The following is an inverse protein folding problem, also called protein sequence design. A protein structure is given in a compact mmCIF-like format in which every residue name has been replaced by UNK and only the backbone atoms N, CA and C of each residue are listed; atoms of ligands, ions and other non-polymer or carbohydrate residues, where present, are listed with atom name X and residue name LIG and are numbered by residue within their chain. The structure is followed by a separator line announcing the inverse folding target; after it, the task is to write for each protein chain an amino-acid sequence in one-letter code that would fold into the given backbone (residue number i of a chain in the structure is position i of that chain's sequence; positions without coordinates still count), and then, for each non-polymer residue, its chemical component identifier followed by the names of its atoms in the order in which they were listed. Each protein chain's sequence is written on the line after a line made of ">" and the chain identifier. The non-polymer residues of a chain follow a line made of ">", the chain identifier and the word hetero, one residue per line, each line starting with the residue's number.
data_IF_175227752136
#
_entry.id   IF_175227752136
#
_cell.length_a   1.000
_cell.length_b   1.000
_cell.length_c   1.000
_cell.angle_alpha   90.00
_cell.angle_beta   90.00
_cell.angle_gamma   90.00
#
_symmetry.space_group_name_H-M   'P 1'
#
loop_
_entity.id
_entity.type
_entity.pdbx_description
1 polymer ?
#
# COMPACT_ATOMS: atom_id res chain seq x y z
N UNK A 1 -71.41 22.81 62.16
CA UNK A 1 -69.74 22.61 61.99
C UNK A 1 -69.28 21.58 61.37
N UNK A 2 -68.49 21.19 59.92
CA UNK A 2 -67.71 20.03 59.76
C UNK A 2 -66.47 20.42 60.48
N UNK A 3 -65.66 18.88 60.48
CA UNK A 3 -64.76 18.33 61.28
C UNK A 3 -63.15 18.93 60.55
N UNK A 4 -62.08 19.11 61.15
CA UNK A 4 -60.98 19.75 60.34
C UNK A 4 -60.50 18.97 60.14
N UNK A 5 -59.52 18.85 58.68
CA UNK A 5 -58.49 17.84 57.93
C UNK A 5 -57.72 18.03 58.51
N UNK A 6 -56.61 16.84 59.34
CA UNK A 6 -55.19 16.91 59.76
C UNK A 6 -54.03 17.15 58.34
N UNK A 7 -53.29 17.62 58.46
CA UNK A 7 -52.13 17.97 57.79
C UNK A 7 -51.24 16.50 56.79
N UNK A 8 -51.36 16.40 55.51
CA UNK A 8 -50.46 14.93 54.90
C UNK A 8 -49.11 15.16 55.81
N UNK A 9 -48.57 13.99 56.00
CA UNK A 9 -47.28 13.57 56.19
C UNK A 9 -46.23 14.05 54.88
N UNK A 10 -45.52 15.14 55.25
CA UNK A 10 -44.49 14.96 53.40
C UNK A 10 -43.44 14.37 54.41
N UNK A 11 -42.92 13.17 53.15
CA UNK A 11 -41.99 12.14 53.58
C UNK A 11 -40.83 12.89 53.13
N UNK A 12 -39.80 12.85 54.06
CA UNK A 12 -38.32 13.28 53.41
C UNK A 12 -37.54 13.41 52.30
N UNK A 13 -37.40 14.20 51.63
CA UNK A 13 -36.58 14.17 50.18
C UNK A 13 -35.44 13.66 50.07
N UNK A 14 -35.33 12.96 51.20
CA UNK A 14 -33.68 12.34 51.51
C UNK A 14 -33.44 10.68 50.26
N UNK A 15 -35.04 10.35 50.85
CA UNK A 15 -34.54 9.00 50.08
C UNK A 15 -34.68 8.72 48.72
N UNK A 16 -34.98 9.65 47.49
CA UNK A 16 -35.20 10.13 46.00
C UNK A 16 -33.68 10.12 45.74
N UNK A 17 -33.12 10.50 46.74
CA UNK A 17 -31.45 11.37 46.17
C UNK A 17 -30.61 9.80 46.12
N UNK A 18 -30.94 9.25 46.73
CA UNK A 18 -30.01 8.02 46.73
C UNK A 18 -29.90 6.79 45.89
N UNK A 19 -31.56 6.98 45.62
CA UNK A 19 -31.94 6.48 44.32
C UNK A 19 -31.52 6.57 42.70
N UNK A 20 -31.80 7.67 42.84
CA UNK A 20 -31.03 8.81 41.83
C UNK A 20 -29.77 8.63 41.41
N UNK A 21 -28.53 8.59 42.57
CA UNK A 21 -27.57 8.80 42.80
C UNK A 21 -26.88 6.82 42.03
N UNK A 22 -27.60 5.84 42.57
CA UNK A 22 -27.30 4.71 42.42
C UNK A 22 -27.70 4.29 40.94
N UNK A 23 -28.67 4.81 40.34
CA UNK A 23 -29.53 4.90 38.63
C UNK A 23 -28.29 5.37 38.22
N UNK A 24 -27.65 6.68 38.46
CA UNK A 24 -26.45 7.52 37.55
C UNK A 24 -25.00 6.63 37.65
N UNK A 25 -24.95 5.89 38.47
CA UNK A 25 -23.57 5.27 39.12
C UNK A 25 -23.51 3.99 38.32
N UNK A 26 -25.18 3.38 38.22
CA UNK A 26 -25.20 2.14 37.41
C UNK A 26 -24.75 2.46 35.66
N UNK A 27 -25.62 3.64 35.73
CA UNK A 27 -25.62 4.24 33.73
C UNK A 27 -24.09 3.79 33.52
N UNK A 28 -23.43 4.63 34.32
CA UNK A 28 -21.97 5.16 33.91
C UNK A 28 -21.41 4.00 34.08
N UNK A 29 -21.33 2.94 34.53
CA UNK A 29 -21.02 1.53 34.65
C UNK A 29 -21.15 0.63 33.62
N UNK A 30 -22.56 1.04 32.89
CA UNK A 30 -23.05 -0.09 31.62
C UNK A 30 -22.39 0.79 30.42
N UNK A 31 -21.98 2.43 30.52
CA UNK A 31 -21.04 3.39 29.45
C UNK A 31 -20.32 2.92 29.47
N UNK A 32 -19.37 2.42 30.61
CA UNK A 32 -17.76 1.44 30.73
C UNK A 32 -17.89 0.57 30.31
N UNK A 33 -18.55 -0.64 30.27
CA UNK A 33 -18.17 -1.72 29.84
C UNK A 33 -18.82 -1.95 28.45
N UNK A 34 -18.88 -1.13 27.70
CA UNK A 34 -19.51 -1.43 26.52
C UNK A 34 -18.08 -0.85 25.04
N UNK A 35 -16.72 -0.48 25.51
CA UNK A 35 -15.85 -0.54 24.47
C UNK A 35 -14.86 -1.44 25.14
N UNK A 36 -15.36 -3.07 25.31
CA UNK A 36 -14.06 -3.93 25.45
C UNK A 36 -14.09 -4.33 23.96
N UNK A 37 -13.40 -3.70 23.32
CA UNK A 37 -12.84 -4.15 22.05
C UNK A 37 -12.40 -5.40 22.53
N UNK A 38 -12.68 -6.84 22.03
CA UNK A 38 -11.72 -8.16 21.96
C UNK A 38 -10.66 -7.61 21.37
N UNK A 39 -9.44 -8.07 22.09
CA UNK A 39 -8.31 -8.00 21.77
C UNK A 39 -8.37 -9.20 20.52
N UNK A 40 -8.33 -8.47 19.21
CA UNK A 40 -8.01 -9.34 18.14
C UNK A 40 -7.48 -9.98 18.32
N UNK A 41 -7.27 -11.54 17.78
CA UNK A 41 -7.07 -12.96 18.08
C UNK A 41 -5.72 -12.22 17.38
N UNK A 42 -4.33 -12.72 18.05
CA UNK A 42 -3.03 -12.05 17.52
C UNK A 42 -2.55 -13.52 16.63
N UNK A 43 -2.75 -13.42 14.93
CA UNK A 43 -2.03 -14.22 14.68
C UNK A 43 -0.67 -14.67 14.38
N UNK A 44 0.00 -15.56 14.98
CA UNK A 44 1.13 -16.31 14.63
C UNK A 44 1.22 -16.54 13.58
N UNK A 45 2.35 -15.41 12.99
CA UNK A 45 3.40 -15.60 11.72
C UNK A 45 3.79 -16.93 11.92
N UNK A 46 3.99 -17.61 10.39
CA UNK A 46 4.48 -18.85 10.48
C UNK A 46 5.99 -18.69 9.69
N UNK A 47 5.98 -17.67 9.02
CA UNK A 47 7.14 -17.12 7.76
C UNK A 47 6.69 -17.38 6.33
N UNK A 48 5.04 -18.14 6.02
CA UNK A 48 4.82 -18.93 4.92
C UNK A 48 3.76 -17.72 4.44
N UNK A 49 3.49 -17.13 3.44
CA UNK A 49 2.74 -16.35 2.90
C UNK A 49 1.73 -17.05 2.71
N UNK A 50 1.31 -17.99 1.90
CA UNK A 50 0.17 -18.94 2.10
C UNK A 50 -0.72 -19.55 2.81
N UNK A 51 -0.12 -19.47 3.83
CA UNK A 51 -0.41 -19.65 5.08
C UNK A 51 -0.87 -18.30 5.96
N UNK A 52 -0.18 -17.74 6.24
CA UNK A 52 0.13 -16.15 6.99
C UNK A 52 -1.18 -15.11 6.52
N UNK A 53 -1.15 -15.28 5.36
CA UNK A 53 -1.78 -14.20 4.32
C UNK A 53 -3.55 -14.52 4.71
N UNK A 54 -3.78 -15.58 4.31
CA UNK A 54 -5.31 -15.89 4.37
C UNK A 54 -5.38 -15.69 5.96
N UNK A 55 -4.83 -15.83 6.77
CA UNK A 55 -5.24 -15.79 8.38
C UNK A 55 -5.10 -14.01 8.58
N UNK A 56 -4.29 -13.74 7.96
CA UNK A 56 -4.17 -12.50 8.49
C UNK A 56 -5.21 -11.48 8.13
N UNK A 57 -5.64 -11.69 6.53
CA UNK A 57 -6.59 -11.27 5.55
C UNK A 57 -8.25 -11.51 6.96
N UNK A 58 -8.52 -12.66 7.50
CA UNK A 58 -9.61 -13.27 8.16
C UNK A 58 -9.98 -12.48 9.53
N UNK A 59 -8.67 -12.50 9.88
CA UNK A 59 -8.15 -12.27 11.46
C UNK A 59 -7.88 -11.26 11.85
N UNK A 60 -6.86 -10.48 11.20
CA UNK A 60 -5.76 -9.27 10.85
C UNK A 60 -6.94 -8.55 11.21
N UNK A 61 -5.92 -6.78 11.89
CA UNK A 61 -6.49 -5.67 11.74
C UNK A 61 -7.13 -5.32 9.83
N UNK A 62 -8.53 -4.78 10.13
CA UNK A 62 -9.43 -4.44 8.73
C UNK A 62 -8.23 -3.50 8.04
N UNK A 63 -7.46 -2.76 8.65
CA UNK A 63 -6.42 -1.79 8.09
C UNK A 63 -5.87 -2.45 6.96
N UNK A 64 -5.39 -3.65 7.37
CA UNK A 64 -4.28 -4.10 6.50
C UNK A 64 -4.19 -4.91 5.83
N UNK A 65 -5.80 -5.39 4.98
CA UNK A 65 -6.21 -6.27 4.62
C UNK A 65 -5.65 -6.32 3.17
N UNK A 66 -5.45 -5.41 2.42
CA UNK A 66 -5.21 -4.54 0.97
C UNK A 66 -3.71 -5.07 0.71
N UNK A 67 -2.81 -5.05 1.78
CA UNK A 67 -1.28 -5.15 1.99
C UNK A 67 -1.20 -7.03 2.05
N UNK A 68 -2.03 -7.47 2.88
CA UNK A 68 -1.94 -9.13 2.77
C UNK A 68 -2.45 -9.19 1.82
N UNK A 69 -3.34 -9.34 1.09
CA UNK A 69 -4.17 -9.52 -0.43
C UNK A 69 -2.98 -9.20 -1.34
N UNK A 70 -2.18 -8.07 -1.46
CA UNK A 70 -1.37 -8.21 -2.18
C UNK A 70 -0.13 -9.08 -2.12
N UNK A 71 0.68 -9.28 -0.70
CA UNK A 71 1.69 -9.88 -0.62
C UNK A 71 0.66 -11.30 -0.38
N UNK A 72 -0.03 -11.82 -0.55
CA UNK A 72 -0.54 -13.11 -0.89
C UNK A 72 -0.98 -13.75 -2.10
N UNK A 73 -0.96 -12.15 -2.91
CA UNK A 73 -1.37 -12.85 -4.64
C UNK A 73 0.09 -12.84 -4.94
N UNK A 74 1.05 -11.94 -4.76
CA UNK A 74 2.32 -12.62 -4.92
C UNK A 74 3.10 -13.56 -5.01
N UNK A 75 3.10 -14.21 -3.74
CA UNK A 75 3.23 -15.47 -3.49
C UNK A 75 2.82 -16.99 -4.03
N UNK A 76 1.49 -16.30 -4.39
CA UNK A 76 0.61 -17.44 -5.01
C UNK A 76 1.28 -17.55 -6.65
N UNK A 77 1.14 -16.24 -7.20
CA UNK A 77 2.22 -16.12 -8.45
C UNK A 77 3.17 -17.11 -8.23
N UNK A 78 4.33 -16.69 -7.67
CA UNK A 78 5.74 -17.51 -7.56
C UNK A 78 5.08 -18.87 -6.92
N UNK A 79 3.56 -19.47 -7.19
CA UNK A 79 3.78 -21.34 -6.72
C UNK A 79 2.87 -21.16 -7.85
N UNK A 80 2.50 -20.69 -9.02
CA UNK A 80 1.70 -20.60 -10.38
C UNK A 80 0.50 -21.14 -10.00
N UNK A 81 -0.04 -20.27 -8.46
CA UNK A 81 -1.59 -20.97 -8.10
C UNK A 81 -2.67 -19.40 -8.70
N UNK A 82 -2.56 -19.26 -9.92
CA UNK A 82 -3.12 -18.19 -10.53
C UNK A 82 -4.53 -17.84 -10.30
N UNK A 83 -4.89 -18.91 -10.51
CA UNK A 83 -6.34 -18.02 -9.96
C UNK A 83 -6.95 -17.84 -8.56
N UNK A 84 -6.05 -18.03 -7.22
CA UNK A 84 -5.84 -17.66 -5.75
C UNK A 84 -5.00 -16.41 -6.27
N UNK A 85 -3.83 -15.73 -7.05
CA UNK A 85 -3.42 -14.51 -6.88
C UNK A 85 -4.70 -13.62 -7.64
N UNK A 86 -5.38 -14.20 -8.77
CA UNK A 86 -6.58 -13.36 -9.61
C UNK A 86 -7.51 -12.93 -8.24
N UNK A 87 -8.30 -14.38 -7.45
CA UNK A 87 -8.67 -13.46 -6.49
C UNK A 87 -8.80 -12.51 -5.31
N UNK A 88 -7.06 -12.33 -4.99
CA UNK A 88 -6.66 -11.63 -3.94
C UNK A 88 -6.54 -10.24 -4.69
N UNK A 89 -5.83 -10.40 -5.92
CA UNK A 89 -5.59 -9.29 -6.18
C UNK A 89 -6.43 -8.57 -6.54
N UNK A 90 -8.01 -9.10 -7.03
CA UNK A 90 -9.53 -8.41 -7.57
C UNK A 90 -9.88 -7.77 -6.11
N UNK A 91 -9.97 -8.73 -5.01
CA UNK A 91 -10.19 -8.09 -3.53
C UNK A 91 -9.69 -7.08 -3.09
N UNK A 92 -7.96 -6.92 -3.39
CA UNK A 92 -7.19 -5.28 -2.94
C UNK A 92 -7.54 -4.61 -3.60
N UNK A 93 -7.55 -4.48 -4.97
CA UNK A 93 -7.50 -3.64 -6.00
C UNK A 93 -9.06 -2.95 -5.68
N UNK A 94 -10.27 -3.85 -5.26
CA UNK A 94 -12.00 -3.46 -5.37
C UNK A 94 -11.72 -2.72 -3.90
N UNK A 95 -11.29 -2.98 -3.17
CA UNK A 95 -11.19 -2.32 -1.80
C UNK A 95 -10.55 -0.80 -1.88
N UNK A 96 -8.87 -0.75 -2.51
CA UNK A 96 -8.15 0.45 -3.20
C UNK A 96 -9.10 1.06 -3.42
N UNK A 97 -9.78 1.08 -4.79
CA UNK A 97 -11.06 1.84 -5.25
C UNK A 97 -11.90 2.20 -4.69
N UNK A 98 -12.65 2.15 -3.71
CA UNK A 98 -13.41 1.89 -2.51
C UNK A 98 -12.97 3.01 -2.07
N UNK A 99 -11.89 2.79 -1.45
CA UNK A 99 -11.16 4.05 -0.37
C UNK A 99 -11.22 5.52 -1.22
N UNK A 100 -10.39 5.69 -2.63
CA UNK A 100 -10.76 6.73 -3.44
C UNK A 100 -12.01 7.21 -3.67
N UNK A 101 -13.05 6.69 -3.34
CA UNK A 101 -14.49 6.83 -3.53
C UNK A 101 -15.24 7.72 -1.91
N UNK A 102 -16.21 8.86 -2.92
CA UNK A 102 -16.88 9.81 -1.46
C UNK A 102 -17.29 9.28 0.08
N UNK A 103 -17.16 8.04 0.36
CA UNK A 103 -17.52 7.75 1.36
C UNK A 103 -16.95 8.22 2.70
N UNK A 104 -17.51 8.00 4.13
CA UNK A 104 -16.76 8.64 5.26
C UNK A 104 -15.49 7.71 5.46
N UNK A 105 -15.35 6.70 5.01
CA UNK A 105 -13.98 5.41 5.28
C UNK A 105 -12.96 6.04 4.33
N UNK A 106 -13.22 6.44 3.18
CA UNK A 106 -12.45 7.44 2.51
C UNK A 106 -12.12 8.38 3.30
N UNK A 107 -12.55 9.81 3.62
CA UNK A 107 -12.24 10.25 4.40
C UNK A 107 -11.29 10.36 5.36
N UNK A 108 -12.05 8.89 6.47
CA UNK A 108 -11.02 8.78 7.39
C UNK A 108 -9.95 7.97 6.88
N UNK A 109 -9.16 7.03 6.27
CA UNK A 109 -8.35 6.73 5.43
C UNK A 109 -7.38 8.10 5.44
N UNK A 110 -7.94 9.00 4.98
CA UNK A 110 -7.01 10.71 4.47
C UNK A 110 -7.25 11.81 5.51
N UNK A 111 -7.96 11.41 6.96
CA UNK A 111 -7.86 12.33 7.88
C UNK A 111 -6.57 12.80 8.41
N UNK A 112 -6.32 14.13 8.66
CA UNK A 112 -5.28 14.71 8.84
C UNK A 112 -4.22 14.26 9.89
N UNK A 113 -5.39 13.91 11.67
CA UNK A 113 -5.26 13.78 13.08
C UNK A 113 -4.92 12.59 12.53
N UNK A 114 -4.87 11.76 11.91
CA UNK A 114 -4.57 10.23 12.80
C UNK A 114 -2.91 9.58 11.78
N UNK A 115 -2.29 8.85 13.03
CA UNK A 115 -1.13 7.83 12.49
C UNK A 115 -0.98 7.94 10.95
N UNK A 116 -0.31 7.63 10.32
CA UNK A 116 -0.06 7.08 8.90
C UNK A 116 -0.51 5.65 8.86
N UNK A 117 0.45 4.53 9.75
CA UNK A 117 -0.07 3.63 10.12
C UNK A 117 -1.37 2.90 10.80
N UNK A 118 -2.49 4.27 11.32
CA UNK A 118 -3.30 3.34 12.01
C UNK A 118 -4.45 4.00 10.76
N UNK A 119 -4.27 4.12 9.50
CA UNK A 119 -5.08 4.26 8.30
C UNK A 119 -5.37 3.11 7.68
N UNK A 120 -6.34 2.57 6.96
CA UNK A 120 -6.46 1.33 6.20
C UNK A 120 -5.21 1.32 5.46
N UNK A 121 -4.35 0.88 4.61
CA UNK A 121 -2.57 0.21 3.82
C UNK A 121 -3.67 0.52 2.53
N UNK A 122 -2.94 1.62 1.87
CA UNK A 122 -3.40 1.99 -0.24
C UNK A 122 -2.25 1.99 -0.75
N UNK A 123 -0.83 1.26 -0.13
CA UNK A 123 0.17 1.54 -0.91
C UNK A 123 1.12 2.65 -1.70
N UNK A 124 2.16 2.76 -1.75
CA UNK A 124 2.65 3.83 -2.64
C UNK A 124 2.24 3.67 -3.97
N UNK A 125 2.45 4.33 -4.46
CA UNK A 125 2.47 4.67 -6.29
C UNK A 125 3.23 3.29 -7.00
N UNK A 126 4.14 3.40 -6.63
CA UNK A 126 5.01 2.00 -6.83
C UNK A 126 4.16 0.63 -6.77
N UNK A 127 3.89 0.41 -5.85
CA UNK A 127 3.14 -1.06 -5.13
C UNK A 127 1.51 -1.14 -5.68
N UNK A 128 1.07 0.11 -5.78
CA UNK A 128 -0.41 0.07 -6.68
C UNK A 128 -0.09 -0.54 -8.11
N UNK A 129 1.03 0.46 -8.48
CA UNK A 129 0.82 0.35 -9.94
C UNK A 129 1.87 -1.45 -10.28
N UNK A 130 2.46 -1.82 -9.67
CA UNK A 130 2.62 -3.56 -9.49
C UNK A 130 0.84 -4.33 -9.57
N UNK A 131 0.42 -4.31 -8.24
CA UNK A 131 -0.87 -4.79 -8.35
C UNK A 131 -1.60 -4.89 -9.76
N UNK A 132 -1.35 -3.60 -10.44
CA UNK A 132 -2.21 -3.48 -11.88
C UNK A 132 -1.60 -4.01 -12.24
N UNK A 133 -0.54 -4.30 -12.86
CA UNK A 133 0.64 -5.12 -13.76
C UNK A 133 0.81 -6.45 -13.70
N UNK A 134 0.44 -6.97 -12.00
CA UNK A 134 0.03 -8.30 -12.26
C UNK A 134 -1.27 -9.13 -11.95
N UNK A 135 -1.93 -7.80 -12.11
CA UNK A 135 -3.51 -8.11 -12.76
C UNK A 135 -3.81 -8.10 -14.04
N UNK A 136 -3.00 -7.43 -14.53
CA UNK A 136 -2.64 -7.46 -16.14
C UNK A 136 -1.94 -8.65 -17.11
N UNK A 137 -1.11 -9.48 -16.32
CA UNK A 137 -0.73 -10.42 -16.65
C UNK A 137 -1.63 -11.60 -16.95
N UNK A 138 -2.35 -11.35 -15.67
CA UNK A 138 -3.55 -12.74 -15.18
C UNK A 138 -4.56 -12.44 -16.15
N UNK A 139 -4.86 -11.33 -16.46
CA UNK A 139 -5.86 -11.19 -17.57
C UNK A 139 -5.38 -11.68 -19.24
N UNK A 140 -4.40 -11.64 -19.16
CA UNK A 140 -3.41 -11.73 -20.88
C UNK A 140 -3.44 -13.53 -20.26
N UNK A 141 -3.20 -14.03 -19.27
CA UNK A 141 -2.96 -15.40 -19.42
C UNK A 141 -4.43 -15.94 -19.10
N UNK A 142 -5.86 -15.65 -19.15
CA UNK A 142 -6.77 -15.63 -19.26
C UNK A 142 -7.34 -15.47 -20.69
N UNK A 143 -6.09 -15.47 -21.61
CA UNK A 143 -6.53 -14.48 -22.76
C UNK A 143 -7.32 -13.42 -23.05
N UNK A 144 -8.08 -12.43 -22.15
CA UNK A 144 -8.29 -11.04 -22.04
C UNK A 144 -7.23 -10.34 -22.21
N UNK A 145 -6.58 -9.81 -23.25
CA UNK A 145 -5.63 -8.68 -23.69
C UNK A 145 -6.19 -7.44 -23.51
N UNK A 146 -7.41 -7.33 -23.85
CA UNK A 146 -8.03 -5.64 -23.58
C UNK A 146 -8.38 -5.55 -22.17
N UNK A 147 -8.20 -6.42 -21.39
CA UNK A 147 -8.41 -5.88 -20.03
C UNK A 147 -6.84 -6.04 -19.31
N UNK A 148 -6.22 -6.78 -19.77
CA UNK A 148 -4.86 -6.91 -19.72
C UNK A 148 -4.57 -5.32 -19.73
N UNK A 149 -4.78 -4.92 -21.24
CA UNK A 149 -4.56 -3.27 -21.65
C UNK A 149 -4.95 -2.16 -20.70
N UNK A 150 -6.11 -2.25 -20.03
CA UNK A 150 -6.71 -1.97 -19.05
C UNK A 150 -5.89 -1.41 -17.61
N UNK A 151 -5.49 -2.83 -17.00
CA UNK A 151 -4.68 -3.38 -16.04
C UNK A 151 -3.01 -2.21 -16.50
N UNK A 152 -2.60 -2.42 -17.25
CA UNK A 152 -0.94 -1.97 -17.97
C UNK A 152 -1.58 -0.21 -17.50
N UNK A 153 -2.27 0.40 -18.55
CA UNK A 153 -2.50 1.68 -18.63
C UNK A 153 -3.56 2.43 -16.97
N UNK A 154 -3.46 1.46 -16.16
CA UNK A 154 -4.20 1.73 -14.46
C UNK A 154 -2.68 1.79 -13.61
N UNK A 155 -1.55 1.27 -14.21
CA UNK A 155 -0.25 1.40 -13.66
C UNK A 155 0.13 2.52 -13.85
N UNK A 156 -0.03 2.95 -15.03
CA UNK A 156 0.66 4.06 -15.07
C UNK A 156 -0.07 5.07 -14.51
N UNK A 157 -1.54 5.31 -14.45
CA UNK A 157 -2.33 6.25 -13.82
C UNK A 157 -1.93 6.42 -12.49
N UNK A 158 -1.83 5.31 -11.98
CA UNK A 158 -1.09 4.96 -10.21
C UNK A 158 0.08 5.71 -10.12
N UNK A 159 1.03 5.73 -11.29
CA UNK A 159 2.40 5.86 -11.11
C UNK A 159 2.47 7.55 -11.83
N UNK A 160 1.42 7.91 -11.91
CA UNK A 160 1.33 9.73 -12.28
C UNK A 160 0.97 10.21 -10.82
N UNK A 161 0.23 9.69 -9.73
CA UNK A 161 0.07 9.91 -8.20
C UNK A 161 1.79 10.27 -7.67
N UNK A 162 2.17 11.45 -8.52
CA UNK A 162 3.50 11.92 -7.26
C UNK A 162 3.92 13.53 -7.63
N UNK A 163 4.04 14.55 -6.98
CA UNK A 163 4.54 15.77 -7.02
C UNK A 163 5.39 15.93 -7.67
N UNK A 164 6.18 15.31 -8.46
CA UNK A 164 7.37 15.48 -8.99
C UNK A 164 7.26 14.92 -10.44
N UNK A 165 7.09 15.67 -11.08
CA UNK A 165 6.36 15.38 -12.64
C UNK A 165 7.42 14.88 -13.65
N UNK A 166 8.85 14.54 -13.29
CA UNK A 166 9.94 14.16 -13.63
C UNK A 166 10.28 12.50 -14.09
N UNK A 167 9.43 11.90 -13.18
CA UNK A 167 9.40 10.84 -12.95
C UNK A 167 7.94 10.29 -12.74
N UNK A 168 6.73 10.99 -13.46
CA UNK A 168 5.21 10.88 -13.09
C UNK A 168 5.53 9.22 -14.82
N UNK A 169 4.79 8.45 -14.73
CA UNK A 169 4.54 7.67 -15.95
C UNK A 169 5.96 7.43 -16.29
N UNK A 170 6.84 6.88 -15.63
CA UNK A 170 7.78 6.43 -16.34
C UNK A 170 8.41 4.97 -16.23
N UNK A 171 7.29 4.42 -16.19
CA UNK A 171 7.17 2.80 -16.05
C UNK A 171 7.61 2.64 -17.74
N UNK A 172 8.34 1.49 -18.35
CA UNK A 172 8.52 1.09 -19.53
C UNK A 172 7.58 0.30 -19.89
N UNK A 173 7.50 -0.91 -18.88
CA UNK A 173 6.75 -2.23 -19.22
C UNK A 173 5.76 -2.21 -19.11
N UNK A 174 4.63 -1.49 -18.24
CA UNK A 174 3.14 -1.05 -18.46
C UNK A 174 2.94 -0.70 -20.21
N UNK A 175 3.59 0.62 -20.57
CA UNK A 175 3.39 1.33 -21.58
C UNK A 175 3.75 0.54 -22.80
N UNK A 176 4.71 -0.30 -23.12
CA UNK A 176 5.45 -1.37 -24.01
C UNK A 176 3.99 -2.32 -23.83
N UNK A 177 3.52 -2.48 -22.98
CA UNK A 177 2.44 -3.83 -22.93
C UNK A 177 1.46 -3.52 -23.36
N UNK A 178 0.80 -2.29 -23.09
CA UNK A 178 -0.33 -1.46 -23.63
C UNK A 178 0.14 -1.67 -24.79
N UNK A 179 0.80 -0.84 -25.74
CA UNK A 179 1.21 -0.70 -27.13
C UNK A 179 1.15 -2.29 -27.74
N UNK A 180 1.53 -3.33 -26.97
CA UNK A 180 1.86 -4.63 -27.65
C UNK A 180 0.14 -5.10 -27.59
N UNK A 181 -0.55 -5.10 -26.49
CA UNK A 181 -1.62 -5.57 -26.60
C UNK A 181 -3.29 -4.77 -27.86
N UNK A 182 -2.34 -3.68 -27.96
CA UNK A 182 -3.34 -2.36 -28.85
C UNK A 182 -2.70 -3.18 -30.32
N UNK A 183 -1.51 -3.45 -30.28
CA UNK A 183 -1.16 -3.94 -31.63
C UNK A 183 -1.71 -5.72 -31.98
N UNK A 184 -1.76 -6.14 -30.60
CA UNK A 184 -2.61 -7.69 -30.89
C UNK A 184 -4.12 -7.78 -31.11
N UNK A 185 -4.65 -6.43 -30.66
CA UNK A 185 -5.83 -6.04 -30.85
C UNK A 185 -6.86 -5.79 -32.19
N UNK A 186 -5.30 -5.38 -33.09
CA UNK A 186 -5.29 -4.72 -34.30
C UNK A 186 -5.67 -3.32 -34.29
N UNK A 187 -5.06 -2.57 -33.52
CA UNK A 187 -5.03 -1.27 -33.24
C UNK A 187 -3.43 -0.34 -33.53
N UNK A 188 -3.39 0.23 -33.77
CA UNK A 188 -1.75 1.48 -34.10
C UNK A 188 -1.43 1.57 -32.03
N UNK A 189 -0.51 0.28 -31.93
CA UNK A 189 0.37 0.42 -30.70
C UNK A 189 1.37 1.65 -30.80
N UNK A 190 1.94 2.29 -31.78
CA UNK A 190 2.97 2.99 -31.75
C UNK A 190 3.09 4.39 -30.84
N UNK A 191 2.18 4.80 -30.66
CA UNK A 191 2.33 5.69 -29.34
C UNK A 191 2.68 5.09 -28.12
N UNK A 192 2.20 4.22 -27.88
CA UNK A 192 2.47 3.91 -26.37
C UNK A 192 4.02 3.49 -26.57
N UNK A 193 4.30 2.63 -27.78
CA UNK A 193 5.91 1.90 -27.89
C UNK A 193 6.74 3.33 -27.91
N UNK A 194 6.64 4.24 -28.17
CA UNK A 194 7.56 5.41 -28.13
C UNK A 194 7.52 6.29 -27.08
N UNK A 195 6.78 6.33 -25.99
CA UNK A 195 6.53 6.27 -24.55
C UNK A 195 7.82 5.40 -24.04
N UNK A 196 7.00 4.17 -23.91
CA UNK A 196 7.93 3.36 -23.45
C UNK A 196 9.38 2.95 -24.19
N UNK A 197 9.71 3.81 -24.96
CA UNK A 197 10.72 3.43 -25.48
C UNK A 197 12.01 5.06 -25.08
N UNK A 198 10.98 6.13 -25.02
CA UNK A 198 11.87 7.07 -24.43
C UNK A 198 12.05 6.94 -22.74
N UNK A 199 11.09 6.14 -22.09
CA UNK A 199 11.36 5.95 -20.88
C UNK A 199 12.61 4.77 -20.19
N UNK A 200 13.21 3.79 -21.25
CA UNK A 200 13.85 3.20 -21.36
C UNK A 200 15.53 3.42 -21.31
N UNK A 201 15.80 4.37 -20.95
CA UNK A 201 17.02 4.78 -20.67
C UNK A 201 18.13 4.59 -21.42
N UNK A 202 18.36 3.57 -22.30
CA UNK A 202 18.98 3.30 -23.23
C UNK A 202 19.14 2.33 -23.55
N UNK A 203 18.01 1.10 -23.00
CA UNK A 203 17.45 -0.15 -23.77
C UNK A 203 16.83 -0.07 -25.24
N UNK A 204 17.48 -0.70 -25.26
CA UNK A 204 16.45 -0.72 -26.70
C UNK A 204 15.12 -1.74 -27.48
N UNK A 205 13.90 -1.31 -27.38
CA UNK A 205 12.61 -1.96 -27.17
C UNK A 205 12.45 -2.95 -28.23
N UNK A 206 12.45 -4.02 -27.86
CA UNK A 206 12.37 -5.05 -29.82
C UNK A 206 10.94 -4.48 -30.01
N UNK A 207 10.87 -4.00 -30.98
CA UNK A 207 9.47 -3.87 -31.98
C UNK A 207 8.68 -5.09 -32.12
N UNK A 208 6.96 -4.73 -31.77
CA UNK A 208 6.52 -5.19 -31.77
C UNK A 208 6.29 -6.75 -32.63
N UNK A 209 5.91 -7.60 -32.61
CA UNK A 209 5.40 -9.02 -33.62
C UNK A 209 4.37 -9.06 -33.14
N UNK A 210 4.00 -9.14 -34.16
CA UNK A 210 2.10 -9.53 -34.41
C UNK A 210 2.42 -11.22 -34.36
N UNK A 211 3.02 -11.80 -34.60
CA UNK A 211 3.37 -13.30 -34.51
C UNK A 211 4.14 -13.55 -33.42
N UNK A 212 4.22 -13.16 -32.29
CA UNK A 212 4.87 -13.56 -31.01
C UNK A 212 3.52 -14.24 -30.44
N UNK A 213 3.35 -15.66 -30.17
CA UNK A 213 2.42 -16.07 -29.34
C UNK A 213 3.00 -16.34 -27.71
N UNK A 214 4.35 -16.38 -27.44
CA UNK A 214 4.41 -17.14 -26.03
C UNK A 214 5.42 -15.76 -25.50
N UNK A 215 4.59 -15.36 -24.50
CA UNK A 215 4.63 -14.00 -23.95
C UNK A 215 5.50 -14.60 -22.34
N UNK A 216 6.87 -14.09 -22.08
CA UNK A 216 7.26 -14.26 -20.83
C UNK A 216 7.40 -13.25 -19.70
N UNK A 217 6.98 -13.09 -18.90
CA UNK A 217 7.32 -12.09 -17.57
C UNK A 217 8.18 -12.50 -16.75
N UNK A 218 9.34 -12.28 -16.52
CA UNK A 218 10.09 -12.26 -15.43
C UNK A 218 10.62 -11.34 -14.01
N UNK A 219 10.82 -11.80 -13.14
CA UNK A 219 10.88 -11.12 -12.13
C UNK A 219 11.67 -11.60 -11.39
N UNK A 220 13.19 -10.54 -10.56
CA UNK A 220 13.95 -11.33 -10.01
C UNK A 220 14.68 -9.99 -9.03
N UNK A 221 15.49 -10.52 -7.80
CA UNK A 221 15.85 -9.87 -7.16
C UNK A 221 15.20 -9.12 -5.95
N UNK A 222 15.53 -8.99 -4.82
CA UNK A 222 14.75 -8.33 -3.26
C UNK A 222 14.40 -6.90 -3.73
N UNK A 223 12.86 -6.98 -3.52
CA UNK A 223 12.37 -5.58 -3.46
C UNK A 223 12.53 -4.45 -2.67
N UNK A 224 12.21 -3.10 -3.10
CA UNK A 224 12.28 -1.80 -1.60
C UNK A 224 12.16 -2.14 -0.29
N UNK A 225 12.40 -1.64 0.52
CA UNK A 225 11.38 -1.89 1.77
C UNK A 225 11.36 -0.33 2.37
N UNK A 226 10.66 -0.05 3.30
CA UNK A 226 10.38 1.38 3.63
C UNK A 226 10.98 1.56 5.24
N UNK A 227 11.30 2.19 5.21
CA UNK A 227 12.05 2.97 6.99
C UNK A 227 11.73 4.44 7.23
N UNK A 228 11.42 4.65 8.64
CA UNK A 228 11.30 5.99 8.85
C UNK A 228 12.25 6.58 9.44
N UNK A 229 12.17 8.11 9.30
CA UNK A 229 13.40 9.11 9.78
C UNK A 229 12.64 10.17 10.20
N UNK A 230 13.77 11.29 10.82
CA UNK A 230 13.21 12.49 11.46
C UNK A 230 12.89 12.71 13.00
N UNK A 231 12.52 13.32 13.55
CA UNK A 231 12.52 13.44 15.41
C UNK A 231 11.59 12.89 15.68
N UNK A 232 10.11 12.56 14.74
CA UNK A 232 9.23 11.99 15.12
C UNK A 232 8.57 10.88 14.19
N UNK A 233 9.69 10.14 13.50
CA UNK A 233 9.55 9.40 12.26
C UNK A 233 8.31 9.48 11.18
N UNK A 234 8.61 10.71 10.65
CA UNK A 234 7.52 11.35 9.71
C UNK A 234 8.10 11.52 8.47
N UNK A 235 9.76 11.15 8.21
CA UNK A 235 9.79 11.05 6.90
C UNK A 235 10.13 9.88 6.34
N UNK A 236 8.83 9.17 5.21
CA UNK A 236 9.36 8.32 4.78
C UNK A 236 10.48 8.34 3.74
N UNK A 237 10.96 6.72 4.10
CA UNK A 237 12.59 6.58 3.34
C UNK A 237 12.29 4.72 2.92
N UNK A 238 13.03 4.80 1.18
CA UNK A 238 13.23 4.03 0.81
C UNK A 238 14.63 3.39 0.63
N UNK A 239 14.82 2.08 1.14
CA UNK A 239 15.96 1.46 0.67
C UNK A 239 15.46 0.05 -0.19
N UNK A 240 16.40 0.33 -1.10
CA UNK A 240 16.39 -1.18 -2.15
C UNK A 240 17.79 -1.23 -2.40
N UNK A 241 17.31 -2.93 -1.22
CA UNK A 241 18.73 -4.00 -1.46
C UNK A 241 19.32 -4.13 -2.95
N UNK A 242 20.68 -4.15 -2.85
CA UNK A 242 21.09 -5.02 -4.30
C UNK A 242 21.08 -6.52 -4.27
N UNK A 243 20.83 -5.80 -6.13
CA UNK A 243 19.89 -7.39 -6.28
C UNK A 243 21.23 -8.16 -6.48
N UNK A 244 21.17 -9.89 -6.44
CA UNK A 244 22.27 -10.18 -6.93
C UNK A 244 21.93 -10.96 -8.19
N UNK A 245 21.08 -11.22 -8.79
CA UNK A 245 20.58 -10.98 -10.00
C UNK A 245 20.40 -9.60 -11.04
N UNK A 246 21.41 -9.63 -12.13
CA UNK A 246 21.29 -8.35 -13.24
C UNK A 246 20.26 -8.83 -14.27
N UNK A 247 20.29 -10.47 -14.60
CA UNK A 247 20.00 -10.52 -15.83
C UNK A 247 18.92 -11.51 -16.17
N UNK A 248 18.54 -12.42 -16.84
CA UNK A 248 18.15 -13.60 -17.09
C UNK A 248 18.37 -14.20 -18.82
N UNK A 249 18.15 -15.05 -18.68
CA UNK A 249 18.16 -16.03 -20.36
C UNK A 249 17.02 -16.51 -20.38
N UNK A 250 16.48 -17.03 -21.44
CA UNK A 250 15.55 -18.33 -21.59
C UNK A 250 16.26 -19.07 -22.62
N UNK A 251 16.10 -20.85 -22.25
CA UNK A 251 16.71 -21.29 -23.17
C UNK A 251 15.38 -21.97 -23.52
N UNK A 252 15.00 -22.51 -25.01
CA UNK A 252 14.09 -23.09 -25.54
C UNK A 252 14.55 -23.69 -26.59
N UNK A 253 14.89 -25.29 -26.86
CA UNK A 253 15.51 -26.07 -27.64
C UNK A 253 16.67 -25.56 -27.99
N UNK A 254 17.10 -25.00 -29.32
CA UNK A 254 18.23 -24.53 -29.94
C UNK A 254 18.09 -22.86 -30.07
N UNK A 255 17.09 -22.60 -29.11
CA UNK A 255 17.35 -21.02 -28.75
C UNK A 255 17.27 -20.14 -27.60
N UNK A 256 18.26 -19.34 -27.75
CA UNK A 256 18.78 -19.12 -26.65
C UNK A 256 18.25 -17.10 -26.70
N UNK A 257 17.56 -16.63 -25.82
CA UNK A 257 17.08 -15.29 -25.86
C UNK A 257 17.82 -14.65 -24.12
N UNK A 258 18.64 -13.35 -24.58
CA UNK A 258 18.83 -12.60 -23.13
C UNK A 258 17.86 -11.53 -22.80
N UNK A 259 17.35 -11.57 -21.83
CA UNK A 259 16.09 -10.57 -21.13
C UNK A 259 17.31 -9.96 -20.26
N UNK A 260 17.13 -8.66 -20.05
CA UNK A 260 17.67 -7.67 -19.37
C UNK A 260 16.56 -6.74 -18.56
N UNK A 261 16.62 -6.35 -17.68
CA UNK A 261 15.76 -5.51 -17.10
C UNK A 261 14.91 -4.33 -17.66
N UNK A 262 13.69 -4.81 -18.14
CA UNK A 262 12.88 -3.37 -18.38
C UNK A 262 12.97 -2.55 -17.03
N UNK A 263 12.45 -2.90 -16.28
CA UNK A 263 12.04 -1.61 -15.10
C UNK A 263 12.35 -2.05 -14.06
N UNK A 264 12.98 -0.86 -13.10
CA UNK A 264 13.62 -1.04 -11.52
C UNK A 264 12.45 -0.62 -10.53
N UNK A 265 12.00 -1.66 -10.17
CA UNK A 265 10.94 -1.58 -8.78
C UNK A 265 11.97 -0.81 -7.23
N UNK A 266 13.10 -0.70 -6.96
CA UNK A 266 13.88 0.02 -6.40
C UNK A 266 13.94 1.34 -7.14
N UNK A 267 14.11 1.92 -7.92
CA UNK A 267 14.05 3.06 -8.06
C UNK A 267 12.92 3.29 -8.91
N UNK A 268 11.84 2.76 -9.02
CA UNK A 268 10.25 3.36 -8.91
C UNK A 268 9.88 3.65 -7.02
N UNK A 269 10.52 3.05 -6.25
CA UNK A 269 10.12 3.64 -5.22
C UNK A 269 11.30 4.59 -4.34
N UNK A 270 12.20 4.87 -4.85
CA UNK A 270 13.50 5.68 -4.38
C UNK A 270 13.03 6.82 -5.06
N UNK A 271 13.00 7.26 -6.49
CA UNK A 271 12.51 8.40 -6.55
C UNK A 271 11.27 9.24 -6.57
N UNK A 272 10.38 8.41 -5.54
CA UNK A 272 9.03 9.37 -4.95
C UNK A 272 9.22 10.02 -4.36
N UNK A 273 9.82 11.01 -4.09
CA UNK A 273 10.42 11.59 -2.67
C UNK A 273 9.43 12.69 -2.50
N UNK A 274 8.61 13.44 -3.63
CA UNK A 274 7.77 14.50 -3.24
C UNK A 274 6.33 14.30 -3.35
N UNK A 275 6.14 13.06 -2.60
CA UNK A 275 4.38 12.81 -2.58
C UNK A 275 3.58 13.69 -1.64
N UNK A 276 2.51 13.70 -2.55
CA UNK A 276 1.25 14.42 -1.38
C UNK A 276 1.18 14.46 0.31
N UNK A 277 1.79 12.95 0.29
CA UNK A 277 1.96 11.96 1.79
C UNK A 277 3.08 12.97 2.69
N UNK A 278 4.36 13.12 1.73
CA UNK A 278 5.26 13.51 2.46
C UNK A 278 4.98 15.20 3.10
N UNK A 279 4.35 15.62 1.87
CA UNK A 279 3.96 16.92 2.53
C UNK A 279 3.38 17.20 3.57
N UNK A 280 2.16 16.54 3.77
CA UNK A 280 1.21 15.97 4.81
C UNK A 280 1.71 15.89 6.17
N UNK A 281 2.69 15.16 5.72
CA UNK A 281 3.67 14.71 7.05
C UNK A 281 4.45 15.39 7.71
N UNK A 282 5.30 16.13 6.26
CA UNK A 282 5.62 17.80 7.06
C UNK A 282 4.59 18.71 7.74
N UNK A 283 4.09 19.04 6.97
CA UNK A 283 2.94 20.00 8.03
C UNK A 283 2.57 19.92 8.96
N UNK A 284 2.65 18.28 9.10
CA UNK A 284 2.04 17.70 10.74
C UNK A 284 3.01 18.08 11.67
N UNK A 285 4.51 18.23 11.31
CA UNK A 285 5.27 18.52 12.24
C UNK A 285 5.76 20.09 12.64
N UNK A 286 5.60 20.62 11.39
CA UNK A 286 5.02 21.86 11.80
C UNK A 286 4.27 22.37 12.77
N UNK A 287 3.23 22.07 12.45
CA UNK A 287 1.68 22.21 13.54
C UNK A 287 1.95 21.81 14.76
N UNK A 288 3.07 20.28 14.68
CA UNK A 288 3.25 19.91 16.02
C UNK A 288 4.17 20.41 17.15
N UNK A 289 5.32 21.23 16.40
CA UNK A 289 6.25 22.08 16.64
C UNK A 289 5.82 23.76 17.04
N UNK A 290 5.03 24.47 16.15
CA UNK A 290 4.01 25.09 16.71
C UNK A 290 2.91 25.12 17.85
N UNK A 291 2.68 24.41 17.91
CA UNK A 291 1.54 24.21 19.08
C UNK A 291 2.28 24.04 20.41
N UNK A 292 3.52 22.92 20.42
CA UNK A 292 3.76 22.35 21.37
C UNK A 292 4.61 24.34 22.08
N UNK A 293 5.33 25.13 21.45
CA UNK A 293 5.89 26.25 21.03
C UNK A 293 4.72 27.19 21.85
N UNK A 294 3.63 27.66 21.19
CA UNK A 294 2.56 28.18 21.64
C UNK A 294 1.86 27.80 22.76
N UNK A 295 1.88 26.31 23.41
CA UNK A 295 1.36 25.88 24.47
C UNK A 295 2.32 26.05 24.74
N UNK A 296 3.61 25.82 25.60
CA UNK A 296 4.90 26.28 26.44
C UNK A 296 4.30 28.23 26.79
N UNK A 297 4.45 29.17 25.36
CA UNK A 297 4.38 30.21 26.16
C UNK A 297 3.47 30.43 26.62
N UNK A 298 1.87 30.15 26.08
CA UNK A 298 0.92 30.18 27.04
C UNK A 298 0.81 29.92 28.56
N UNK A 299 1.22 28.83 28.66
CA UNK A 299 1.41 27.84 29.77
C UNK A 299 2.45 29.31 31.30
N UNK A 300 3.75 29.52 30.47
CA UNK A 300 4.07 30.25 30.96
C UNK A 300 3.75 31.66 31.24
N UNK A 301 2.79 32.46 29.96
CA UNK A 301 2.82 33.42 30.18
C UNK A 301 1.75 33.55 31.13
N UNK A 302 0.81 32.73 31.56
CA UNK A 302 -0.34 32.40 31.97
C UNK A 302 -0.14 32.48 33.71
N UNK A 303 0.96 31.42 33.67
CA UNK A 303 1.45 31.53 35.28
C UNK A 303 2.03 32.52 35.77
N UNK A 304 2.81 33.71 34.88
CA UNK A 304 3.92 34.52 35.04
C UNK A 304 2.52 35.72 35.24
N UNK A 305 1.21 35.99 34.47
CA UNK A 305 0.15 36.78 34.95
C UNK A 305 -0.73 36.53 36.08
N UNK A 306 -0.50 35.19 36.18
CA UNK A 306 -1.33 34.77 37.96
C UNK A 306 -0.35 35.19 39.05
N UNK A 307 0.85 34.73 38.86
CA UNK A 307 1.85 34.98 39.86
C UNK A 307 2.06 36.82 40.16
N UNK A 308 2.32 37.87 38.76
CA UNK A 308 1.88 39.13 39.18
C UNK A 308 0.78 39.93 39.31
N UNK A 309 -0.13 38.97 39.18
CA UNK A 309 -1.53 39.30 39.59
C UNK A 309 -1.67 39.75 40.92
N UNK A 310 -1.10 38.95 42.08
CA UNK A 310 -0.97 39.50 43.34
C UNK A 310 -2.50 39.55 44.09
N UNK A 311 -3.30 38.15 43.29
CA UNK A 311 -5.16 38.53 43.83
C UNK A 311 -5.68 39.66 43.68
N UNK A 312 -5.04 40.61 43.44
CA UNK A 312 -5.73 42.25 43.33
C UNK A 312 -7.05 42.72 42.27
N UNK A 313 -6.16 42.17 41.11
CA UNK A 313 -6.99 42.40 39.75
C UNK A 313 -7.41 41.19 39.10
N UNK A 314 -8.82 40.97 39.06
CA UNK A 314 -9.58 39.93 38.86
C UNK A 314 -9.37 39.66 37.38
N UNK A 315 -9.02 41.30 35.96
CA UNK A 315 -8.68 41.24 35.05
C UNK A 315 -7.75 40.32 34.67
N UNK A 316 -6.49 40.41 35.38
CA UNK A 316 -4.96 40.25 35.14
C UNK A 316 -5.41 38.37 35.61
N UNK A 317 -6.28 37.79 36.16
CA UNK A 317 -6.58 36.50 36.85
C UNK A 317 -7.15 35.86 35.41
N UNK A 318 -8.18 36.45 35.09
CA UNK A 318 -9.35 35.93 34.09
C UNK A 318 -8.20 35.81 32.98
N UNK A 319 -7.32 36.72 32.62
CA UNK A 319 -6.36 36.80 31.40
C UNK A 319 -5.22 35.84 31.49
N UNK A 320 -4.51 35.84 33.03
CA UNK A 320 -3.81 34.81 33.02
C UNK A 320 -4.39 33.06 33.26
N UNK A 321 -5.57 33.16 33.96
CA UNK A 321 -6.34 31.47 33.47
C UNK A 321 -6.68 31.27 32.04
N UNK A 322 -6.88 32.48 30.97
CA UNK A 322 -7.27 32.42 29.70
C UNK A 322 -6.16 31.79 29.03
N UNK A 323 -5.01 32.32 29.22
CA UNK A 323 -3.50 31.58 29.01
C UNK A 323 -3.46 30.42 29.08
N UNK A 324 -3.18 30.07 30.53
CA UNK A 324 -3.24 28.64 30.70
C UNK A 324 -3.95 27.63 29.74
N UNK A 325 -5.57 28.05 30.20
CA UNK A 325 -6.39 26.92 29.32
C UNK A 325 -6.16 26.96 27.60
N UNK A 326 -5.64 28.23 27.55
CA UNK A 326 -5.27 27.56 26.00
C UNK A 326 -3.48 27.11 25.52
N UNK A 327 -3.03 27.05 26.51
CA UNK A 327 -1.66 26.51 26.52
C UNK A 327 -1.88 24.88 26.62
N UNK A 328 -2.88 24.96 27.54
CA UNK A 328 -3.07 23.32 27.49
C UNK A 328 -4.04 22.73 26.48
N UNK A 329 -4.68 23.46 26.08
CA UNK A 329 -5.23 22.75 24.90
C UNK A 329 -4.47 22.50 23.77
N UNK A 330 -3.86 24.13 24.21
CA UNK A 330 -2.65 23.83 22.58
C UNK A 330 -1.57 22.39 22.56
N UNK A 331 -1.11 22.25 24.04
CA UNK A 331 -0.53 20.50 24.52
C UNK A 331 -1.07 19.18 24.18
N UNK A 332 -2.46 19.52 24.54
CA UNK A 332 -3.61 18.11 23.90
C UNK A 332 -3.84 18.19 22.74
N UNK A 333 -3.89 18.89 21.72
CA UNK A 333 -4.30 19.58 20.46
C UNK A 333 -2.50 18.70 19.76
N UNK A 334 -1.44 19.30 20.09
CA UNK A 334 -0.15 18.70 19.56
C UNK A 334 0.32 17.22 19.93
N UNK A 335 -0.42 17.25 21.35
CA UNK A 335 -0.08 15.21 22.08
C UNK A 335 -0.75 14.49 21.16
N UNK A 336 -2.16 15.01 20.43
CA UNK A 336 -3.25 14.41 19.80
C UNK A 336 -2.64 13.75 17.98
N UNK A 337 -1.48 14.76 17.71
CA UNK A 337 -1.27 14.81 16.26
C UNK A 337 0.52 13.59 16.08
N UNK A 338 -0.02 12.72 15.57
CA UNK A 338 1.70 11.65 15.35
C UNK A 338 1.77 11.57 13.75
N UNK A 339 2.67 12.54 14.06
CA UNK A 339 3.21 12.50 12.45
C UNK A 339 4.50 11.32 12.02
N UNK A 340 4.13 10.26 12.60
CA UNK A 340 5.24 9.50 12.11
C UNK A 340 4.17 8.61 10.58
N UNK A 341 5.45 8.24 9.59
CA UNK A 341 5.16 7.46 8.28
C UNK A 341 4.71 6.42 8.31
N UNK A 342 3.78 5.58 7.39
CA UNK A 342 3.60 4.37 7.32
C UNK A 342 4.54 3.81 6.77
N UNK A 343 5.24 2.85 7.54
CA UNK A 343 6.57 2.07 6.89
C UNK A 343 6.12 0.73 6.72
N UNK A 344 4.26 0.32 6.69
CA UNK A 344 3.71 -1.13 6.37
C UNK A 344 4.47 -1.03 4.34
N UNK A 345 4.76 -2.42 4.22
CA UNK A 345 5.33 -2.37 3.09
C UNK A 345 5.21 -3.54 2.24
N UNK A 346 4.71 -3.25 1.16
CA UNK A 346 4.65 -5.28 0.13
C UNK A 346 6.04 -5.50 -0.40
N UNK A 347 7.05 -5.92 0.52
CA UNK A 347 8.59 -6.40 0.81
C UNK A 347 8.83 -7.01 0.05
N UNK A 348 7.76 -8.07 -0.80
CA UNK A 348 7.58 -9.34 -1.37
C UNK A 348 7.70 -8.77 -3.09
N UNK A 349 8.36 -7.58 -3.49
CA UNK A 349 7.97 -7.48 -5.02
C UNK A 349 9.49 -7.40 -5.11
N UNK A 350 9.42 -7.78 -6.43
CA UNK A 350 10.91 -8.01 -7.09
C UNK A 350 11.76 -6.39 -6.68
N UNK A 351 12.89 -6.88 -7.36
CA UNK A 351 14.32 -5.59 -7.69
C UNK A 351 13.29 -4.99 -9.38
N UNK A 352 13.63 -5.96 -10.04
CA UNK A 352 13.07 -6.04 -11.12
C UNK A 352 12.58 -6.87 -12.13
N UNK A 353 11.93 -5.62 -13.14
CA UNK A 353 10.81 -6.35 -13.87
C UNK A 353 11.31 -6.63 -15.25
N UNK A 354 11.46 -7.83 -16.29
CA UNK A 354 11.65 -8.31 -17.25
C UNK A 354 10.34 -8.98 -18.25
N UNK A 355 10.47 -8.52 -19.84
CA UNK A 355 9.79 -9.11 -20.36
C UNK A 355 10.81 -9.85 -21.50
N UNK A 356 10.04 -10.89 -22.38
CA UNK A 356 10.31 -11.23 -23.38
C UNK A 356 9.56 -11.88 -24.33
N UNK A 357 8.83 -11.53 -25.67
CA UNK A 357 8.04 -12.14 -26.46
C UNK A 357 8.33 -13.26 -27.53
N UNK A 358 7.89 -14.23 -27.63
CA UNK A 358 8.22 -15.12 -29.21
C UNK A 358 7.69 -15.66 -29.33
N UNK A 359 7.86 -16.01 -30.86
CA UNK A 359 6.86 -17.01 -31.80
C UNK A 359 7.29 -18.22 -31.86
N UNK A 360 6.74 -19.44 -31.28
CA UNK A 360 6.86 -20.66 -31.37
C UNK A 360 6.29 -21.27 -31.95
N UNK A 361 6.43 -23.12 -32.42
CA UNK A 361 5.50 -23.42 -33.18
C UNK A 361 4.11 -24.30 -32.08
N UNK A 362 3.24 -24.00 -32.53
CA UNK A 362 2.52 -24.84 -31.56
C UNK A 362 2.90 -26.09 -30.93
N UNK A 363 2.40 -26.95 -29.95
CA UNK A 363 2.45 -28.28 -29.50
C UNK A 363 3.36 -28.06 -28.11
N UNK A 364 3.97 -28.70 -26.99
CA UNK A 364 4.81 -28.82 -26.31
C UNK A 364 5.76 -28.46 -26.19
N UNK A 365 6.52 -27.63 -25.29
CA UNK A 365 7.70 -27.17 -25.25
C UNK A 365 8.09 -27.03 -23.40
N UNK A 366 9.35 -26.98 -23.46
CA UNK A 366 10.14 -27.10 -21.69
C UNK A 366 11.09 -25.44 -22.36
N UNK A 367 11.43 -24.30 -21.47
CA UNK A 367 12.37 -23.36 -21.30
C UNK A 367 12.41 -23.88 -19.77
N UNK A 368 14.18 -23.27 -20.11
CA UNK A 368 14.79 -23.46 -18.80
C UNK A 368 15.28 -22.08 -19.11
N UNK A 369 14.58 -21.29 -17.90
CA UNK A 369 15.35 -19.84 -17.57
C UNK A 369 16.47 -19.82 -16.77
N UNK A 370 17.77 -19.06 -16.96
CA UNK A 370 18.64 -19.14 -15.79
C UNK A 370 18.73 -17.57 -15.54
N UNK A 371 18.67 -17.29 -14.20
CA UNK A 371 19.05 -16.01 -13.91
C UNK A 371 20.52 -15.56 -13.67
N UNK A 372 21.19 -14.59 -13.89
CA UNK A 372 22.66 -14.28 -14.21
C UNK A 372 23.21 -13.18 -13.41
N UNK A 373 24.37 -13.47 -12.85
CA UNK A 373 24.50 -12.30 -11.53
C UNK A 373 25.10 -10.93 -12.29
N UNK A 374 25.58 -9.82 -12.20
CA UNK A 374 26.15 -8.95 -12.72
C UNK A 374 27.77 -8.63 -13.42
N UNK A 375 27.78 -10.04 -13.13
CA UNK A 375 29.09 -10.45 -14.01
C UNK A 375 28.78 -11.37 -15.34
N UNK A 376 27.75 -11.57 -15.73
CA UNK A 376 26.97 -12.32 -16.54
C UNK A 376 26.77 -13.96 -15.97
N UNK A 377 27.38 -14.17 -14.86
CA UNK A 377 27.54 -16.21 -14.58
C UNK A 377 26.37 -15.96 -13.96
N UNK A 378 25.81 -17.79 -14.56
CA UNK A 378 24.08 -18.57 -14.02
C UNK A 378 24.59 -18.48 -13.17
N UNK A 379 23.47 -18.12 -11.68
CA UNK A 379 23.13 -18.57 -10.72
C UNK A 379 22.03 -19.84 -10.57
N UNK A 380 23.08 -20.88 -10.76
CA UNK A 380 22.29 -22.40 -10.71
C UNK A 380 21.14 -22.90 -9.92
N UNK A 381 21.23 -21.89 -8.39
CA UNK A 381 20.22 -22.31 -7.27
C UNK A 381 18.95 -21.18 -7.73
N UNK A 382 18.81 -20.44 -8.52
CA UNK A 382 18.09 -19.71 -9.28
C UNK A 382 17.35 -20.17 -10.52
N UNK A 383 17.89 -21.16 -11.37
CA UNK A 383 17.70 -21.50 -12.09
C UNK A 383 16.11 -22.54 -12.24
N UNK A 384 15.27 -21.59 -13.28
CA UNK A 384 13.86 -22.51 -13.55
C UNK A 384 13.47 -23.38 -14.74
N UNK A 385 12.67 -24.59 -14.44
CA UNK A 385 12.11 -25.59 -15.55
C UNK A 385 10.56 -25.29 -15.12
N UNK A 386 10.01 -24.99 -16.65
CA UNK A 386 8.69 -24.82 -16.93
C UNK A 386 8.56 -25.11 -18.40
N UNK A 387 7.16 -26.60 -18.18
CA UNK A 387 6.87 -27.04 -19.06
C UNK A 387 5.44 -26.38 -19.81
N UNK A 388 4.76 -26.08 -21.09
CA UNK A 388 4.09 -25.24 -21.52
C UNK A 388 3.39 -25.55 -22.85
N UNK A 389 2.44 -25.85 -23.10
CA UNK A 389 1.81 -25.72 -24.75
C UNK A 389 1.80 -24.80 -25.29
N UNK A 390 1.91 -24.61 -26.42
CA UNK A 390 1.76 -23.27 -27.29
C UNK A 390 0.13 -23.63 -27.81
N UNK A 391 -0.68 -23.10 -27.70
CA UNK A 391 -1.96 -23.09 -28.10
C UNK A 391 -1.77 -23.45 -30.03
N UNK A 392 -2.54 -24.24 -30.87
CA UNK A 392 -2.84 -23.92 -32.47
C UNK A 392 -2.68 -22.59 -33.16
N UNK A 393 -4.01 -21.80 -32.04
CA UNK A 393 -5.13 -20.93 -32.69
C UNK A 393 -5.29 -20.06 -31.18
N UNK A 394 -5.22 -18.92 -31.54
CA UNK A 394 -5.82 -17.95 -30.44
C UNK A 394 -5.79 -17.57 -29.89
N UNK A 395 -5.02 -17.46 -28.47
CA UNK A 395 -5.08 -17.31 -27.31
C UNK A 395 -3.16 -16.85 -27.16
N UNK A 396 -2.24 -16.23 -26.77
CA UNK A 396 -1.33 -16.06 -26.42
C UNK A 396 -0.96 -17.17 -24.95
N UNK A 397 0.39 -17.75 -25.41
CA UNK A 397 0.77 -18.39 -24.25
C UNK A 397 1.36 -17.74 -22.99
N UNK A 398 1.01 -17.27 -21.61
CA UNK A 398 2.02 -16.18 -20.89
C UNK A 398 2.25 -17.23 -19.89
N UNK A 399 3.38 -16.86 -19.54
CA UNK A 399 4.44 -17.88 -18.76
C UNK A 399 4.93 -16.37 -17.69
N UNK A 400 4.89 -16.66 -16.50
CA UNK A 400 5.29 -16.07 -15.10
C UNK A 400 6.34 -16.60 -14.55
N UNK A 401 7.51 -16.13 -14.51
CA UNK A 401 8.49 -16.79 -13.80
C UNK A 401 9.49 -15.58 -12.86
N UNK A 402 9.75 -16.20 -12.02
CA UNK A 402 10.29 -15.22 -10.33
C UNK A 402 11.50 -16.17 -10.03
N UNK A 403 12.51 -15.24 -9.66
CA UNK A 403 13.51 -16.28 -8.88
C UNK A 403 13.37 -17.49 -7.77
N UNK A 404 12.19 -16.74 -7.43
CA UNK A 404 11.47 -17.34 -6.13
C UNK A 404 10.98 -18.33 -6.48
N UNK A 405 9.93 -18.78 -7.59
CA UNK A 405 9.19 -18.99 -7.87
C UNK A 405 9.83 -20.91 -7.92
N UNK A 406 8.61 -22.01 -7.18
CA UNK A 406 8.71 -22.46 -7.41
C UNK A 406 8.94 -23.59 -8.67
N UNK A 407 9.69 -24.80 -8.94
CA UNK A 407 10.27 -25.41 -10.32
C UNK A 407 10.18 -27.11 -10.10
N UNK A 408 10.04 -27.70 -11.02
CA UNK A 408 9.21 -27.50 -12.11
C UNK A 408 7.88 -27.38 -12.08
N UNK A 409 7.41 -25.98 -13.28
CA UNK A 409 6.26 -25.84 -13.14
C UNK A 409 6.06 -26.22 -14.80
N UNK A 410 4.49 -26.26 -14.33
CA UNK A 410 3.61 -26.62 -15.59
C UNK A 410 2.69 -25.14 -15.69
N UNK A 411 2.96 -24.37 -16.92
CA UNK A 411 1.36 -23.76 -17.40
C UNK A 411 0.97 -23.55 -18.41
#
# INVERSE_FOLDING_TARGET
>A
MPPIARPRDLKPLKEGMKDFSRFVLAAVGVMLAGCATQPGRQVVLTGNLMIDGPMEIAYGPPRDKVLWEYRTAAAAMCQARFDLAKQYLDDGLTRLQGIFGPDANARKARGYFHAEAKKTFIGEPYERSMAYIYRGILYWMDGEPDNARACFRSAEFEDSDTENHEYAGDWVLPDYLDGLATTKLGGDGSDAFKRAQADAKGLTLPPYNPKANVLFFLEFGPGPTKFATGQYQEKLCFYSPPSPVRSARINIEALQVPVAPTDDVGFQATTRGGRVMDHILGNKVVFKNATDIAGDAAILGGAGTLLAGGGRNATMNEVGGGLLAAGIVSKIISSATIPAADTRAWNDLPHYLSFACLALAPGPHVATIEFLDPAGYVLPQLTKSVTFEVPAEGKDKVIFISDQSSTPQKS
#
